data_IF_937202247862
#
_entry.id   IF_937202247862
#
_cell.length_a   1.000
_cell.length_b   1.000
_cell.length_c   1.000
_cell.angle_alpha   90.00
_cell.angle_beta   90.00
_cell.angle_gamma   90.00
#
_symmetry.space_group_name_H-M   'P 1'
#
loop_
_entity.id
_entity.type
_entity.pdbx_description
1 polymer ?
#
# COMPACT_ATOMS: atom_id res chain seq x y z
N UNK A 1 -15.69 9.64 -5.04
CA UNK A 1 -14.26 10.31 -5.17
C UNK A 1 -13.56 9.35 -6.33
N UNK A 2 -13.45 10.07 -7.91
CA UNK A 2 -12.87 9.07 -8.82
C UNK A 2 -11.82 9.90 -9.00
N UNK A 3 -10.43 9.27 -8.69
CA UNK A 3 -8.90 9.57 -8.12
C UNK A 3 -8.37 9.81 -9.76
N UNK A 4 -8.24 11.11 -10.73
CA UNK A 4 -7.82 11.27 -11.81
C UNK A 4 -6.63 10.90 -11.70
N UNK A 5 -6.21 9.51 -12.52
CA UNK A 5 -4.95 9.23 -13.02
C UNK A 5 -4.43 10.06 -13.49
N UNK A 6 -3.18 11.11 -12.59
CA UNK A 6 -1.98 11.99 -13.33
C UNK A 6 -0.96 11.43 -13.86
N UNK A 7 -1.21 11.18 -15.33
CA UNK A 7 -0.18 10.48 -16.50
C UNK A 7 0.97 11.44 -16.26
N UNK A 8 1.03 12.12 -15.94
CA UNK A 8 3.04 13.07 -15.75
C UNK A 8 3.35 12.69 -14.60
N UNK A 9 2.66 12.06 -13.05
CA UNK A 9 3.08 11.62 -12.02
C UNK A 9 3.11 9.78 -12.04
N UNK A 10 2.89 9.56 -12.57
CA UNK A 10 2.79 7.84 -12.49
C UNK A 10 2.10 7.63 -13.79
N UNK A 11 3.53 6.48 -14.34
CA UNK A 11 3.26 5.36 -15.10
C UNK A 11 2.69 3.66 -15.15
N UNK A 12 2.30 3.51 -16.62
CA UNK A 12 1.65 1.61 -16.20
C UNK A 12 3.56 0.78 -16.82
N UNK A 13 4.37 0.38 -15.93
CA UNK A 13 4.51 -0.49 -15.88
C UNK A 13 4.06 -2.16 -16.38
N UNK A 14 4.36 -2.66 -18.02
CA UNK A 14 3.86 -3.29 -18.09
C UNK A 14 4.70 -4.90 -18.65
N UNK A 15 4.75 -6.20 -17.80
CA UNK A 15 5.87 -6.88 -18.41
C UNK A 15 4.61 -8.70 -18.14
N UNK A 16 5.55 -9.44 -18.82
CA UNK A 16 4.92 -10.90 -19.01
C UNK A 16 5.61 -11.78 -18.14
N UNK A 17 4.99 -12.59 -17.12
CA UNK A 17 5.83 -13.90 -16.91
C UNK A 17 5.28 -14.51 -17.18
N UNK A 18 6.64 -15.58 -18.53
CA UNK A 18 6.68 -16.55 -19.49
C UNK A 18 5.75 -17.67 -18.26
N UNK A 19 6.45 -18.07 -17.23
CA UNK A 19 6.62 -19.51 -16.56
C UNK A 19 4.92 -19.67 -16.08
N UNK A 20 4.30 -18.61 -15.35
CA UNK A 20 2.82 -18.35 -14.90
C UNK A 20 2.02 -18.21 -16.63
N UNK A 21 2.53 -17.66 -17.31
CA UNK A 21 1.61 -17.05 -18.60
C UNK A 21 0.81 -16.01 -17.98
N UNK A 22 1.19 -14.99 -16.70
CA UNK A 22 0.00 -14.09 -16.66
C UNK A 22 0.79 -12.63 -16.62
N UNK A 23 -0.28 -11.75 -17.16
CA UNK A 23 0.67 -10.08 -18.05
C UNK A 23 0.35 -9.50 -16.56
N UNK A 24 1.51 -8.86 -15.78
CA UNK A 24 1.43 -7.65 -15.15
C UNK A 24 1.08 -6.36 -15.13
N UNK A 25 0.80 -5.43 -14.57
CA UNK A 25 0.26 -4.08 -14.77
C UNK A 25 0.73 -3.37 -13.69
N UNK A 26 1.83 -2.89 -13.03
CA UNK A 26 1.96 -2.23 -12.24
C UNK A 26 1.93 -0.32 -12.63
N UNK A 27 0.89 0.54 -11.37
CA UNK A 27 1.72 1.76 -11.54
C UNK A 27 2.63 1.91 -11.02
N UNK A 28 3.37 2.93 -11.18
CA UNK A 28 4.74 3.08 -10.49
C UNK A 28 4.97 4.22 -10.73
N UNK A 29 5.73 5.33 -10.36
CA UNK A 29 6.12 6.44 -9.95
C UNK A 29 7.92 6.61 -10.92
N UNK A 30 8.14 5.58 -10.92
CA UNK A 30 9.63 5.09 -11.30
C UNK A 30 9.94 5.49 -13.06
N UNK A 31 9.68 6.90 -13.14
CA UNK A 31 9.95 7.25 -14.70
C UNK A 31 11.36 6.69 -15.84
N UNK A 32 12.03 6.59 -15.05
CA UNK A 32 13.63 6.52 -15.35
C UNK A 32 14.03 4.89 -15.77
N UNK A 33 13.29 4.65 -14.68
CA UNK A 33 13.56 2.77 -15.08
C UNK A 33 12.84 2.06 -16.49
N UNK A 34 13.35 0.86 -16.93
CA UNK A 34 12.40 0.16 -17.91
C UNK A 34 11.32 -0.70 -17.31
N UNK A 35 10.28 -1.40 -18.35
CA UNK A 35 9.43 -2.18 -17.50
C UNK A 35 10.29 -3.89 -17.48
N UNK A 36 11.56 -4.13 -18.13
CA UNK A 36 12.30 -4.77 -17.57
C UNK A 36 12.91 -5.03 -16.00
N UNK A 37 13.23 -3.81 -16.05
CA UNK A 37 13.72 -3.27 -14.55
C UNK A 37 13.53 -3.75 -13.44
N UNK A 38 11.91 -2.97 -13.61
CA UNK A 38 10.88 -3.04 -12.51
C UNK A 38 10.41 -4.47 -12.35
N UNK A 39 10.12 -5.51 -13.25
CA UNK A 39 9.93 -6.30 -13.42
C UNK A 39 10.96 -7.27 -12.52
N UNK A 40 12.16 -7.26 -12.56
CA UNK A 40 12.61 -8.00 -11.85
C UNK A 40 12.74 -7.77 -10.50
N UNK A 41 12.70 -6.14 -10.04
CA UNK A 41 12.68 -6.12 -8.58
C UNK A 41 11.30 -6.43 -8.19
N UNK A 42 10.09 -6.69 -9.25
CA UNK A 42 8.83 -7.05 -8.55
C UNK A 42 9.37 -8.35 -8.07
N UNK A 43 9.62 -9.57 -9.31
CA UNK A 43 10.32 -11.05 -8.98
C UNK A 43 10.66 -11.27 -7.91
N UNK A 44 11.79 -10.33 -7.37
CA UNK A 44 12.86 -10.57 -6.15
C UNK A 44 11.81 -10.35 -4.81
N UNK A 45 10.96 -9.56 -5.01
CA UNK A 45 9.91 -9.06 -3.83
C UNK A 45 9.51 -10.16 -3.56
N UNK A 46 8.78 -10.54 -5.07
CA UNK A 46 7.91 -12.21 -4.50
C UNK A 46 8.85 -13.27 -4.26
N UNK A 47 9.71 -13.24 -4.59
CA UNK A 47 10.66 -14.45 -3.80
C UNK A 47 10.60 -14.37 -2.63
N UNK A 48 10.83 -13.03 -2.16
CA UNK A 48 11.29 -12.82 -0.57
C UNK A 48 9.78 -13.07 0.42
N UNK A 49 8.50 -12.79 -0.39
CA UNK A 49 7.44 -12.88 0.04
C UNK A 49 7.40 -14.68 0.25
N UNK A 50 8.16 -15.42 -0.59
CA UNK A 50 7.43 -17.05 -0.41
C UNK A 50 8.42 -17.44 0.56
N UNK A 51 10.09 -16.85 0.45
CA UNK A 51 11.19 -17.02 1.98
C UNK A 51 10.33 -16.63 3.03
N UNK A 52 10.30 -15.23 3.20
CA UNK A 52 8.98 -15.45 4.64
C UNK A 52 8.29 -16.15 4.70
N UNK A 53 7.36 -16.69 3.85
CA UNK A 53 6.03 -17.31 4.64
C UNK A 53 6.61 -18.68 4.43
N UNK A 54 7.35 -19.18 4.14
CA UNK A 54 8.17 -20.31 4.07
C UNK A 54 9.17 -21.17 5.74
N UNK A 55 9.46 -19.91 6.55
CA UNK A 55 10.25 -19.91 7.60
C UNK A 55 9.42 -19.59 8.78
N UNK A 56 9.44 -20.47 9.68
CA UNK A 56 8.92 -20.32 10.83
C UNK A 56 8.90 -19.18 11.31
N UNK A 57 10.20 -18.81 11.74
CA UNK A 57 10.72 -17.85 12.24
C UNK A 57 10.00 -15.80 11.05
N UNK A 58 10.25 -16.45 9.82
CA UNK A 58 9.97 -15.59 8.95
C UNK A 58 7.99 -15.08 8.81
N UNK A 59 7.43 -16.12 9.18
CA UNK A 59 5.82 -15.77 9.44
C UNK A 59 5.67 -15.36 10.81
N UNK A 60 6.97 -15.24 11.54
CA UNK A 60 6.37 -14.75 13.23
C UNK A 60 6.52 -12.96 12.97
N UNK A 61 6.81 -11.97 12.42
CA UNK A 61 6.71 -10.73 12.12
C UNK A 61 5.19 -10.19 11.26
N UNK A 62 5.03 -11.34 10.34
CA UNK A 62 3.60 -10.81 9.67
C UNK A 62 2.47 -11.16 10.89
N UNK A 63 2.68 -11.98 11.36
CA UNK A 63 1.43 -12.91 12.13
C UNK A 63 1.58 -11.48 13.49
N UNK A 64 2.87 -10.86 14.82
CA UNK A 64 2.94 -9.93 15.01
C UNK A 64 2.38 -8.77 14.23
N UNK A 65 2.51 -8.28 13.59
CA UNK A 65 1.92 -7.26 12.76
C UNK A 65 0.73 -7.28 12.51
N UNK A 66 0.12 -8.54 12.46
CA UNK A 66 -1.65 -8.75 12.59
C UNK A 66 -2.20 -8.46 14.08
N UNK A 67 -1.62 -9.19 14.67
CA UNK A 67 -2.00 -9.49 15.92
C UNK A 67 -1.56 -7.70 17.06
N UNK A 68 -0.86 -7.23 16.65
CA UNK A 68 -0.58 -5.28 17.07
C UNK A 68 -1.74 -4.47 15.89
N UNK A 69 -1.91 -5.14 14.69
CA UNK A 69 -3.22 -4.09 14.34
C UNK A 69 -4.60 -4.26 14.78
N UNK A 70 -4.85 -5.91 14.95
CA UNK A 70 -5.43 -6.25 16.11
C UNK A 70 -6.21 -5.64 17.43
N UNK A 71 -5.41 -5.41 17.94
CA UNK A 71 -4.53 -5.00 19.13
C UNK A 71 -5.05 -3.29 19.25
N UNK A 72 -4.78 -2.55 18.33
CA UNK A 72 -4.73 -1.25 17.70
C UNK A 72 -6.19 -0.92 17.50
N UNK A 73 -7.22 -1.85 16.48
CA UNK A 73 -8.24 -2.06 16.25
C UNK A 73 -8.77 -2.10 17.68
N UNK A 74 -8.97 -2.95 18.40
CA UNK A 74 -9.96 -2.97 19.77
C UNK A 74 -9.66 -1.66 20.84
N UNK A 75 -8.26 -1.15 20.78
CA UNK A 75 -8.38 0.15 21.25
C UNK A 75 -8.88 1.20 20.88
N UNK A 76 -9.18 1.45 19.69
CA UNK A 76 -9.61 2.74 18.98
C UNK A 76 -11.16 2.79 19.57
N UNK A 77 -11.81 3.70 19.82
CA UNK A 77 -13.10 3.93 20.39
C UNK A 77 -13.62 5.15 18.87
N UNK A 78 -14.85 3.93 18.66
CA UNK A 78 -15.55 4.48 17.40
C UNK A 78 -16.65 4.59 17.55
N UNK A 79 -16.96 6.03 16.91
CA UNK A 79 -17.96 6.63 17.27
C UNK A 79 -19.10 5.67 16.85
N UNK A 80 -20.26 6.04 17.48
CA UNK A 80 -21.43 4.98 17.24
C UNK A 80 -22.10 4.69 16.31
N UNK A 81 -22.17 5.39 15.87
CA UNK A 81 -22.62 5.96 14.62
C UNK A 81 -21.86 4.94 12.97
N UNK A 82 -20.64 4.51 13.08
CA UNK A 82 -20.26 3.70 12.17
C UNK A 82 -19.89 2.33 12.86
N UNK A 83 -20.84 1.68 13.82
CA UNK A 83 -20.79 0.72 14.48
C UNK A 83 -20.01 0.34 15.42
N UNK A 84 -19.66 -1.29 16.17
CA UNK A 84 -19.05 -1.23 17.15
C UNK A 84 -18.30 -2.58 16.89
N UNK A 85 -18.79 -3.37 15.66
CA UNK A 85 -18.17 -4.41 15.25
C UNK A 85 -16.44 -3.78 14.62
N UNK A 86 -15.54 -4.77 15.05
CA UNK A 86 -14.20 -5.30 14.27
C UNK A 86 -13.80 -4.56 12.80
N UNK A 87 -14.79 -4.80 11.86
CA UNK A 87 -15.18 -4.80 10.50
C UNK A 87 -15.40 -3.26 10.54
N UNK A 88 -16.66 -2.97 11.31
CA UNK A 88 -17.18 -1.10 11.15
C UNK A 88 -15.76 -0.21 11.75
N UNK A 89 -14.57 -0.36 12.79
CA UNK A 89 -13.24 -0.18 12.85
C UNK A 89 -13.05 0.17 12.07
N UNK A 90 -12.03 -1.04 11.65
CA UNK A 90 -11.43 -1.53 10.42
C UNK A 90 -11.54 -0.51 9.36
N UNK A 91 -12.78 -0.41 8.68
CA UNK A 91 -13.87 0.57 7.73
C UNK A 91 -13.63 2.12 8.01
N UNK A 92 -13.76 2.29 9.27
CA UNK A 92 -13.16 3.79 9.83
C UNK A 92 -11.78 4.10 9.77
N UNK A 93 -10.73 3.26 9.94
CA UNK A 93 -9.58 3.59 10.00
C UNK A 93 -8.77 4.09 8.51
N UNK A 94 -9.03 3.74 7.45
CA UNK A 94 -8.59 4.30 6.55
C UNK A 94 -9.52 6.18 6.68
N UNK A 95 -10.71 6.02 6.67
CA UNK A 95 -11.17 7.41 6.95
C UNK A 95 -10.45 8.67 7.38
N UNK A 96 -10.17 8.04 8.91
CA UNK A 96 -9.11 8.52 10.35
C UNK A 96 -7.39 9.13 9.63
N UNK A 97 -7.17 8.08 9.31
CA UNK A 97 -5.94 7.80 8.63
C UNK A 97 -5.73 8.71 7.00
N UNK A 98 -7.02 8.96 6.67
CA UNK A 98 -6.55 9.62 5.11
C UNK A 98 -7.13 10.95 5.85
N UNK A 99 -7.51 11.53 7.07
CA UNK A 99 -7.74 12.94 7.38
C UNK A 99 -6.52 13.61 8.13
N UNK A 100 -5.46 12.22 8.42
CA UNK A 100 -4.01 12.86 9.35
C UNK A 100 -2.98 11.68 8.82
N UNK A 101 -2.93 10.71 8.08
CA UNK A 101 -1.88 10.22 7.65
C UNK A 101 -1.80 9.67 5.99
N UNK A 102 -2.51 10.45 5.39
CA UNK A 102 -1.92 10.59 3.77
C UNK A 102 -0.71 11.66 3.60
N UNK A 103 0.84 10.13 2.99
CA UNK A 103 1.92 10.40 3.11
C UNK A 103 2.04 11.47 1.88
N UNK A 104 1.11 10.99 0.98
CA UNK A 104 1.12 11.38 0.26
C UNK A 104 0.39 13.13 -0.07
N UNK A 105 -0.27 13.44 0.89
CA UNK A 105 -0.95 14.70 1.20
C UNK A 105 0.03 15.24 1.99
N UNK A 106 0.84 15.03 2.74
CA UNK A 106 2.06 15.71 3.78
C UNK A 106 3.11 16.20 2.66
N UNK A 107 3.25 15.19 1.54
CA UNK A 107 4.04 15.77 0.01
C UNK A 107 3.78 17.59 -0.72
N UNK A 108 2.14 17.71 -0.41
CA UNK A 108 1.55 18.60 -1.20
C UNK A 108 1.77 20.11 0.13
N UNK A 109 1.40 19.80 1.39
CA UNK A 109 1.48 21.03 2.40
C UNK A 109 2.40 21.51 2.42
N UNK A 110 3.49 21.07 1.66
CA UNK A 110 5.71 20.75 1.86
C UNK A 110 5.56 22.44 0.88
N UNK A 111 4.84 22.95 0.02
CA UNK A 111 5.17 23.40 -0.93
C UNK A 111 4.31 24.74 0.00
N UNK A 112 5.45 25.70 0.35
CA UNK A 112 4.81 26.98 0.69
C UNK A 112 4.10 28.39 -0.69
N UNK A 113 2.77 28.47 -0.08
CA UNK A 113 1.90 29.29 -0.61
C UNK A 113 3.25 30.48 -0.82
N UNK A 114 4.70 30.69 -0.71
CA UNK A 114 4.84 32.26 -1.18
C UNK A 114 5.57 32.40 -2.42
N UNK A 115 5.37 31.02 -3.69
CA UNK A 115 5.88 31.02 -5.16
C UNK A 115 4.83 31.25 -6.05
N UNK A 116 3.54 32.52 -5.60
CA UNK A 116 2.98 33.20 -6.92
C UNK A 116 2.84 34.53 -6.55
#
# INVERSE_FOLDING_TARGET
>A
MKTHFEPQRYRVAWFCDLEDRTEYRLATNLIEMSNEEISEIYRKHWELDKLITKNETGVTLPILMVLIADLLLQLMEVHQFYGQSLLDKFRYLPVELSQHCSIIHWSYDLIPETLI
#
